data_IF_806504311268
#
_entry.id   IF_806504311268
#
_cell.length_a   1.000
_cell.length_b   1.000
_cell.length_c   1.000
_cell.angle_alpha   90.00
_cell.angle_beta   90.00
_cell.angle_gamma   90.00
#
_symmetry.space_group_name_H-M   'P 1'
#
loop_
_entity.id
_entity.type
_entity.pdbx_description
1 polymer ?
#
# COMPACT_ATOMS: atom_id res chain seq x y z
N UNK A 1 10.63 -16.25 16.71
CA UNK A 1 12.57 -15.84 16.55
C UNK A 1 12.40 -14.63 15.59
N UNK A 2 13.00 -13.58 15.08
CA UNK A 2 12.66 -12.22 14.31
C UNK A 2 13.91 -12.32 12.75
N UNK A 3 13.10 -12.69 12.05
CA UNK A 3 13.98 -12.53 10.18
C UNK A 3 13.91 -10.85 9.69
N UNK A 4 14.41 -10.92 9.04
CA UNK A 4 14.66 -9.57 8.19
C UNK A 4 14.31 -9.83 6.89
N UNK A 5 13.30 -9.19 5.95
CA UNK A 5 13.15 -9.25 4.47
C UNK A 5 12.95 -8.44 3.75
N UNK A 6 13.80 -8.28 2.29
CA UNK A 6 13.70 -7.04 1.30
C UNK A 6 11.88 -7.41 0.47
N UNK A 7 10.53 -6.84 0.45
CA UNK A 7 9.84 -6.75 -0.34
C UNK A 7 9.77 -6.16 -1.35
N UNK A 8 8.89 -6.96 -2.62
CA UNK A 8 8.87 -5.78 -3.97
C UNK A 8 7.55 -4.71 -3.80
N UNK A 9 6.91 -4.90 -2.77
CA UNK A 9 5.62 -4.10 -2.36
C UNK A 9 5.58 -4.04 -1.30
N UNK A 10 4.74 -2.95 -0.60
CA UNK A 10 4.46 -2.71 1.02
C UNK A 10 2.47 -2.73 0.83
N UNK A 11 2.32 -1.73 -0.29
CA UNK A 11 0.76 -1.44 -0.60
C UNK A 11 0.02 -2.31 -1.57
N UNK A 12 -0.73 -2.91 -0.80
CA UNK A 12 -2.14 -3.72 -2.22
C UNK A 12 -3.30 -2.76 -1.88
N UNK A 13 -3.50 -2.60 -3.21
CA UNK A 13 -4.41 -2.19 -3.85
C UNK A 13 -5.96 -2.59 -3.83
N UNK A 14 -6.64 -2.34 -2.66
CA UNK A 14 -7.93 -2.83 -2.40
C UNK A 14 -9.13 -2.38 -3.87
N UNK A 15 -9.52 -4.08 -4.84
CA UNK A 15 -10.12 -3.84 -5.97
C UNK A 15 -11.87 -2.44 -5.27
N UNK A 16 -12.30 -3.36 -4.37
CA UNK A 16 -13.82 -2.53 -4.21
C UNK A 16 -13.43 -2.83 -2.89
N UNK A 17 -13.17 -1.40 -2.79
CA UNK A 17 -13.57 -0.19 -1.35
C UNK A 17 -14.63 -0.54 -0.90
N UNK A 18 -14.91 -1.12 0.43
CA UNK A 18 -16.51 -1.23 0.63
C UNK A 18 -17.04 0.52 1.18
N UNK A 19 -18.21 0.69 0.78
CA UNK A 19 -18.61 2.04 0.93
C UNK A 19 -18.37 2.51 2.94
N UNK A 20 -18.42 0.94 3.52
CA UNK A 20 -18.86 1.57 4.94
C UNK A 20 -17.18 2.04 5.87
N UNK A 21 -15.93 1.21 4.89
CA UNK A 21 -14.30 1.75 5.67
C UNK A 21 -14.21 2.62 4.56
N UNK A 22 -13.96 2.69 3.39
CA UNK A 22 -13.61 3.45 2.62
C UNK A 22 -12.03 2.80 1.87
N UNK A 23 -11.52 1.70 2.32
CA UNK A 23 -10.41 1.51 2.43
C UNK A 23 -9.61 1.26 1.31
N UNK A 24 -9.25 2.01 0.41
CA UNK A 24 -8.23 2.23 -1.06
C UNK A 24 -6.98 1.30 -0.67
N UNK A 25 -6.29 1.39 0.71
CA UNK A 25 -5.13 0.38 0.62
C UNK A 25 -5.15 -0.75 1.92
N UNK A 26 -4.62 -1.59 1.61
CA UNK A 26 -4.00 -2.22 2.64
C UNK A 26 -2.55 -2.59 2.45
N UNK A 27 -1.71 -2.10 3.69
CA UNK A 27 -0.62 -2.35 4.07
C UNK A 27 -0.17 -3.67 5.13
N UNK A 28 0.72 -4.61 4.11
CA UNK A 28 1.38 -5.80 5.02
C UNK A 28 2.98 -5.39 5.61
N UNK A 29 2.99 -5.46 6.83
CA UNK A 29 4.15 -4.63 7.38
C UNK A 29 5.39 -5.52 7.78
N UNK A 30 4.50 -6.94 8.47
CA UNK A 30 5.37 -7.92 9.05
C UNK A 30 4.27 -9.42 8.68
N UNK A 31 4.96 -9.88 9.32
CA UNK A 31 4.37 -11.61 8.72
C UNK A 31 4.29 -12.72 10.20
N UNK A 32 3.78 -13.27 10.54
CA UNK A 32 3.89 -13.95 11.88
C UNK A 32 3.91 -13.19 13.43
N UNK A 33 3.41 -14.11 14.21
CA UNK A 33 3.53 -13.42 15.50
C UNK A 33 3.41 -14.79 17.02
N UNK A 34 3.59 -14.25 17.71
CA UNK A 34 4.76 -14.71 18.84
C UNK A 34 3.57 -14.88 20.06
N UNK A 35 2.52 -14.45 19.97
CA UNK A 35 1.21 -14.29 21.31
C UNK A 35 0.36 -15.83 21.03
N UNK A 36 0.35 -16.65 20.78
CA UNK A 36 -0.21 -17.80 20.51
C UNK A 36 -1.48 -18.26 21.07
N UNK A 37 -2.05 -17.01 20.48
CA UNK A 37 -3.50 -16.93 20.42
C UNK A 37 -4.20 -17.60 20.02
N UNK A 38 -5.01 -18.57 20.64
CA UNK A 38 -5.87 -19.88 19.63
C UNK A 38 -6.70 -19.65 19.13
N UNK A 39 -7.35 -18.07 18.99
CA UNK A 39 -8.27 -17.85 18.22
C UNK A 39 -8.19 -16.78 17.34
N UNK A 40 -6.47 -16.80 16.90
CA UNK A 40 -6.01 -15.75 15.40
C UNK A 40 -6.53 -16.48 14.12
N UNK A 41 -7.01 -16.04 13.27
CA UNK A 41 -7.73 -15.94 12.38
C UNK A 41 -6.36 -16.30 11.23
N UNK A 42 -5.28 -15.56 11.48
CA UNK A 42 -4.09 -15.99 10.66
C UNK A 42 -3.55 -16.96 10.90
N UNK A 43 -3.68 -17.73 11.37
CA UNK A 43 -2.84 -19.09 11.45
C UNK A 43 -3.90 -20.28 10.71
N UNK A 44 -4.63 -19.42 9.93
CA UNK A 44 -5.11 -20.72 8.91
C UNK A 44 -4.68 -20.63 7.80
N UNK A 45 -4.35 -22.25 7.21
CA UNK A 45 -3.80 -22.33 5.94
C UNK A 45 -3.80 -21.20 4.70
N UNK A 46 -5.37 -20.79 4.60
CA UNK A 46 -5.10 -19.99 3.64
C UNK A 46 -4.40 -18.46 3.67
N UNK A 47 -3.60 -18.41 4.65
CA UNK A 47 -2.85 -17.06 4.63
C UNK A 47 -1.29 -18.03 4.12
N UNK A 48 -1.60 -18.85 4.07
CA UNK A 48 -0.12 -19.85 3.91
C UNK A 48 1.60 -19.08 4.60
N UNK A 49 1.16 -19.11 5.94
CA UNK A 49 2.03 -18.79 6.58
C UNK A 49 3.30 -20.47 7.35
N UNK A 50 3.96 -20.65 7.30
CA UNK A 50 4.54 -21.65 7.74
C UNK A 50 5.24 -22.08 8.94
N UNK A 51 5.74 -21.00 9.48
CA UNK A 51 5.94 -20.78 11.32
C UNK A 51 5.13 -19.53 11.79
N UNK A 52 4.05 -19.70 11.98
CA UNK A 52 3.37 -18.48 12.57
C UNK A 52 4.30 -17.82 13.38
N UNK A 53 5.30 -18.19 14.72
CA UNK A 53 5.52 -18.15 16.08
C UNK A 53 6.88 -17.52 15.48
N UNK A 54 7.02 -17.76 14.06
CA UNK A 54 8.81 -16.67 13.87
C UNK A 54 7.97 -15.44 12.23
N UNK A 55 8.74 -13.92 13.11
CA UNK A 55 8.24 -13.13 12.90
C UNK A 55 9.16 -12.45 11.55
N UNK A 56 8.58 -12.14 10.43
CA UNK A 56 9.11 -11.97 9.09
C UNK A 56 8.89 -10.05 9.08
N UNK A 57 9.87 -9.51 9.56
CA UNK A 57 9.91 -8.12 9.51
C UNK A 57 9.91 -7.37 7.81
N UNK A 58 9.43 -6.68 7.36
CA UNK A 58 9.73 -5.92 5.73
C UNK A 58 11.10 -4.80 6.30
N UNK A 59 12.36 -4.73 6.13
CA UNK A 59 12.65 -3.51 6.22
C UNK A 59 12.77 -2.44 5.45
N UNK A 60 12.61 -2.88 4.43
CA UNK A 60 12.77 -2.04 3.39
C UNK A 60 11.12 -1.28 2.86
N UNK A 61 10.12 -1.48 3.76
CA UNK A 61 8.97 -1.33 4.04
C UNK A 61 8.88 0.26 3.75
N UNK A 62 9.31 1.31 5.17
CA UNK A 62 9.51 2.71 4.75
C UNK A 62 9.65 3.51 3.36
N UNK A 63 10.96 3.07 2.72
CA UNK A 63 11.08 3.08 1.38
C UNK A 63 10.32 3.11 0.51
N UNK A 64 10.05 1.75 0.15
CA UNK A 64 8.55 1.84 -0.66
C UNK A 64 7.26 2.30 -0.56
N UNK A 65 7.45 2.50 0.19
CA UNK A 65 6.05 3.74 1.06
C UNK A 65 6.28 5.09 -0.02
N UNK A 66 7.64 5.10 0.38
CA UNK A 66 7.67 7.12 -0.49
C UNK A 66 8.03 7.14 -1.62
N UNK A 67 8.61 5.79 -2.39
CA UNK A 67 8.59 5.64 -3.55
C UNK A 67 6.88 5.32 -3.96
N UNK A 68 6.21 5.09 -3.81
CA UNK A 68 4.97 4.59 -4.43
C UNK A 68 4.17 6.01 -3.79
N UNK A 69 4.08 7.29 -2.86
CA UNK A 69 3.88 8.28 -2.50
C UNK A 69 4.22 9.28 -3.49
N UNK A 70 5.55 9.84 -3.61
CA UNK A 70 6.07 10.28 -4.85
C UNK A 70 5.72 10.24 -6.23
N UNK A 71 5.54 8.76 -6.53
CA UNK A 71 4.65 8.43 -8.17
C UNK A 71 3.64 8.97 -8.14
N UNK A 72 2.66 8.91 -7.11
CA UNK A 72 1.47 9.75 -7.19
C UNK A 72 1.49 10.99 -7.36
N UNK A 73 2.45 12.09 -6.65
CA UNK A 73 2.31 13.07 -6.59
C UNK A 73 3.22 13.81 -8.13
N UNK A 74 3.51 12.83 -8.56
CA UNK A 74 3.97 13.69 -9.87
C UNK A 74 3.29 13.65 -11.22
N UNK A 75 2.17 12.33 -10.55
CA UNK A 75 0.86 12.58 -11.41
C UNK A 75 -0.33 13.19 -11.37
N UNK A 76 -0.30 14.42 -9.71
CA UNK A 76 -1.52 14.93 -9.76
C UNK A 76 -1.08 16.62 -10.50
N UNK A 77 0.18 16.77 -10.13
CA UNK A 77 1.11 18.29 -10.60
C UNK A 77 0.54 18.10 -12.36
N UNK A 78 0.99 16.34 -12.94
CA UNK A 78 0.74 16.54 -14.73
C UNK A 78 -0.63 17.29 -14.59
N UNK A 79 -1.93 17.19 -13.99
CA UNK A 79 -2.85 17.31 -14.10
C UNK A 79 -3.60 19.07 -14.05
N UNK A 80 -3.03 19.64 -13.15
CA UNK A 80 -3.03 21.28 -13.09
C UNK A 80 -2.08 21.82 -14.62
N UNK A 81 -1.16 21.50 -14.77
CA UNK A 81 -0.85 21.73 -16.47
C UNK A 81 -2.01 21.13 -17.42
N UNK A 82 -2.66 20.23 -17.44
CA UNK A 82 -3.58 19.98 -18.25
C UNK A 82 -4.80 20.75 -18.24
N UNK A 83 -5.07 21.54 -17.13
CA UNK A 83 -6.32 22.37 -16.91
C UNK A 83 -5.89 24.04 -17.42
N UNK A 84 -4.83 24.60 -17.04
CA UNK A 84 -4.22 25.68 -17.40
C UNK A 84 -3.93 25.60 -19.28
N UNK A 85 -3.53 24.77 -19.68
CA UNK A 85 -3.36 24.73 -21.50
C UNK A 85 -4.54 24.83 -21.45
N UNK A 86 -5.87 24.28 -21.42
CA UNK A 86 -7.33 24.31 -21.67
C UNK A 86 -7.77 26.09 -21.72
N UNK A 87 -7.72 26.59 -20.37
CA UNK A 87 -8.04 27.71 -20.22
C UNK A 87 -7.43 28.62 -21.36
N UNK A 88 -5.86 28.51 -21.64
CA UNK A 88 -5.24 29.55 -22.47
C UNK A 88 -5.51 29.23 -23.37
N UNK A 89 -6.04 28.50 -24.09
CA UNK A 89 -6.50 28.26 -25.56
C UNK A 89 -7.62 29.00 -25.76
N UNK A 90 -8.61 29.28 -24.97
CA UNK A 90 -10.16 29.50 -24.68
C UNK A 90 -10.58 31.09 -24.55
N UNK A 91 -9.04 32.03 -24.22
CA UNK A 91 -8.77 32.97 -23.81
C UNK A 91 -7.82 33.82 -24.58
N UNK A 92 -7.60 33.16 -26.02
CA UNK A 92 -7.29 33.58 -27.43
C UNK A 92 -8.50 33.60 -28.54
N UNK A 93 -9.33 33.49 -27.89
CA UNK A 93 -10.63 32.96 -29.06
C UNK A 93 -11.91 33.73 -28.62
N UNK A 94 -11.72 34.83 -28.06
CA UNK A 94 -12.52 36.04 -27.48
C UNK A 94 -11.61 37.31 -27.85
#
# INVERSE_FOLDING_TARGET
MISEVNAKSILITCKNPSSWFGVKYGMNIYRGCQHGCIYCDSRSECYQIDKFEDIIVKVNAVELLKKRTLAKESKRDNWHWCYERSIYTFRKTV
#
